data_IF_038040841271
#
_entry.id   IF_038040841271
#
_cell.length_a   1.000
_cell.length_b   1.000
_cell.length_c   1.000
_cell.angle_alpha   90.00
_cell.angle_beta   90.00
_cell.angle_gamma   90.00
#
_symmetry.space_group_name_H-M   'P 1'
#
loop_
_entity.id
_entity.type
_entity.pdbx_description
1 polymer ?
#
# COMPACT_ATOMS: atom_id res chain seq x y z
N UNK A 1 0.71 62.05 -38.27
CA UNK A 1 -0.79 61.70 -37.96
C UNK A 1 -1.46 60.59 -38.27
N UNK A 2 -1.58 60.13 -37.22
CA UNK A 2 -2.84 59.51 -36.44
C UNK A 2 -2.36 57.95 -36.50
N UNK A 3 -2.28 57.34 -35.49
CA UNK A 3 -2.80 56.22 -35.31
C UNK A 3 -3.34 56.23 -33.88
N UNK A 4 -4.72 56.41 -33.65
CA UNK A 4 -5.50 56.64 -32.50
C UNK A 4 -6.25 55.51 -32.32
N UNK A 5 -6.57 54.94 -31.30
CA UNK A 5 -7.49 54.18 -30.85
C UNK A 5 -7.78 52.38 -31.08
N UNK A 6 -8.00 51.76 -30.41
CA UNK A 6 -8.97 50.73 -30.06
C UNK A 6 -8.54 49.67 -29.19
N UNK A 7 -8.25 50.54 -27.94
CA UNK A 7 -8.85 49.19 -26.54
C UNK A 7 -9.59 49.41 -25.56
N UNK A 8 -10.80 49.04 -25.70
CA UNK A 8 -11.57 49.00 -24.71
C UNK A 8 -12.64 47.92 -25.01
N UNK A 9 -12.22 46.73 -24.68
CA UNK A 9 -13.80 45.98 -23.90
C UNK A 9 -12.72 44.91 -23.40
N UNK A 10 -12.41 44.81 -22.09
CA UNK A 10 -12.28 44.00 -21.00
C UNK A 10 -13.94 43.50 -20.55
N UNK A 11 -14.55 42.59 -20.82
CA UNK A 11 -15.37 41.80 -20.09
C UNK A 11 -15.33 41.50 -18.64
N UNK A 12 -15.29 41.62 -17.95
CA UNK A 12 -14.94 41.57 -16.28
C UNK A 12 -15.25 39.66 -15.99
N UNK A 13 -14.88 38.91 -15.57
CA UNK A 13 -14.68 37.62 -15.67
C UNK A 13 -15.85 37.25 -14.59
N UNK A 14 -16.73 37.08 -14.56
CA UNK A 14 -17.26 36.33 -13.22
C UNK A 14 -16.69 35.82 -12.56
N UNK A 15 -16.97 35.80 -10.97
CA UNK A 15 -16.20 34.95 -10.02
C UNK A 15 -16.60 33.50 -9.79
N UNK A 16 -15.64 32.46 -10.10
CA UNK A 16 -15.92 30.80 -10.29
C UNK A 16 -16.77 30.61 -8.89
N UNK A 17 -18.05 30.28 -8.92
CA UNK A 17 -18.89 29.83 -7.88
C UNK A 17 -17.56 28.57 -6.87
N UNK A 18 -17.54 29.08 -5.72
CA UNK A 18 -16.79 27.77 -4.77
C UNK A 18 -17.55 26.46 -5.04
N UNK A 19 -17.46 25.38 -5.38
CA UNK A 19 -17.84 24.21 -5.31
C UNK A 19 -18.35 23.42 -3.68
N UNK A 20 -19.48 23.17 -3.32
CA UNK A 20 -20.24 23.32 -2.11
C UNK A 20 -19.13 21.98 -0.92
N UNK A 21 -18.77 22.78 -0.11
CA UNK A 21 -17.87 21.93 0.97
C UNK A 21 -18.49 21.00 1.18
N UNK A 22 -18.11 19.39 0.71
CA UNK A 22 -19.05 18.26 1.29
C UNK A 22 -18.95 18.18 2.86
N UNK A 23 -20.05 17.79 3.26
CA UNK A 23 -20.10 17.78 4.95
C UNK A 23 -19.19 16.67 4.95
N UNK A 24 -18.23 17.36 5.63
CA UNK A 24 -17.18 16.13 6.05
C UNK A 24 -17.91 15.53 7.54
N UNK A 25 -18.59 14.63 7.58
CA UNK A 25 -18.89 13.36 9.16
C UNK A 25 -17.60 13.26 9.30
N UNK A 26 -17.14 13.67 10.28
CA UNK A 26 -16.57 12.88 11.19
C UNK A 26 -16.41 11.54 11.30
N UNK A 27 -15.81 10.45 10.96
CA UNK A 27 -15.78 9.50 11.33
C UNK A 27 -15.83 9.09 13.02
N UNK A 28 -16.81 8.57 13.78
CA UNK A 28 -17.17 8.67 15.16
C UNK A 28 -15.97 7.58 15.36
N UNK A 29 -15.43 7.95 16.47
CA UNK A 29 -14.26 6.64 17.45
C UNK A 29 -15.27 5.81 17.21
N UNK A 30 -14.34 4.42 16.49
CA UNK A 30 -14.81 3.24 16.51
C UNK A 30 -14.21 2.10 17.44
N UNK A 31 -13.66 2.88 17.97
CA UNK A 31 -13.00 1.79 19.08
C UNK A 31 -13.44 2.65 20.75
N UNK A 32 -13.44 1.40 21.70
CA UNK A 32 -12.82 1.76 23.03
C UNK A 32 -11.73 2.14 23.35
N UNK A 33 -11.51 3.05 23.97
CA UNK A 33 -10.16 3.48 24.50
C UNK A 33 -9.98 2.51 25.71
N UNK A 34 -10.67 2.60 26.32
CA UNK A 34 -10.28 1.90 27.47
C UNK A 34 -9.77 0.33 27.59
N UNK A 35 -9.73 -0.45 26.86
CA UNK A 35 -9.23 -1.75 26.37
C UNK A 35 -8.52 -2.44 25.29
N UNK A 36 -7.48 -0.65 24.84
CA UNK A 36 -6.58 -0.94 23.55
C UNK A 36 -5.26 -1.48 24.84
N UNK A 37 -4.21 -2.56 24.03
CA UNK A 37 -2.99 -2.79 24.30
C UNK A 37 -2.10 -1.44 24.21
N UNK A 38 -1.70 -1.26 25.51
CA UNK A 38 -0.64 -0.23 25.80
C UNK A 38 1.30 -0.62 24.99
N UNK A 39 1.59 -0.04 24.89
CA UNK A 39 3.05 -0.06 24.32
C UNK A 39 3.77 -1.03 24.76
N UNK A 40 4.09 -0.76 26.18
CA UNK A 40 4.08 -2.03 27.02
C UNK A 40 3.85 -3.25 26.40
N UNK A 41 2.95 -3.59 26.42
CA UNK A 41 1.76 -4.87 26.08
C UNK A 41 2.15 -5.38 24.59
N UNK A 42 2.54 -4.33 23.76
CA UNK A 42 2.99 -4.14 22.20
C UNK A 42 4.27 -4.73 21.93
N UNK A 43 4.97 -4.13 23.11
CA UNK A 43 6.65 -4.89 22.93
C UNK A 43 6.84 -6.35 23.55
N UNK A 44 6.01 -6.32 24.83
CA UNK A 44 5.69 -8.12 25.21
C UNK A 44 5.41 -8.71 24.41
N UNK A 45 4.41 -8.59 23.12
CA UNK A 45 3.62 -9.75 22.26
C UNK A 45 4.67 -9.30 20.71
N UNK A 46 5.43 -8.40 21.02
CA UNK A 46 6.72 -8.75 19.94
C UNK A 46 7.54 -9.48 20.54
N UNK A 47 8.00 -9.49 21.90
CA UNK A 47 9.25 -10.02 22.20
C UNK A 47 8.96 -11.84 22.65
N UNK A 48 8.72 -11.12 24.23
CA UNK A 48 8.41 -12.82 25.41
C UNK A 48 7.27 -13.38 25.07
N UNK A 49 6.18 -12.62 25.06
CA UNK A 49 4.91 -13.73 24.84
C UNK A 49 5.00 -15.49 23.92
N UNK A 50 5.00 -16.12 24.23
CA UNK A 50 4.69 -17.60 23.29
C UNK A 50 3.82 -17.46 22.28
N UNK A 51 4.60 -17.68 21.37
CA UNK A 51 4.08 -17.46 20.05
C UNK A 51 2.75 -17.89 20.00
N UNK A 52 2.76 -19.54 19.95
CA UNK A 52 1.35 -19.31 19.83
C UNK A 52 0.04 -18.94 20.25
N UNK A 53 0.31 -18.67 21.71
CA UNK A 53 -0.42 -18.11 22.66
C UNK A 53 -1.26 -16.67 22.44
N UNK A 54 0.21 -15.54 21.27
CA UNK A 54 -0.09 -14.78 20.79
C UNK A 54 -1.16 -14.86 19.28
N UNK A 55 -0.58 -16.12 18.65
CA UNK A 55 -1.37 -16.49 17.52
C UNK A 55 -2.84 -16.72 18.19
N UNK A 56 -3.24 -17.51 19.22
CA UNK A 56 -4.08 -17.98 19.32
C UNK A 56 -5.92 -16.17 19.71
N UNK A 57 -4.89 -15.71 20.85
CA UNK A 57 -5.18 -14.20 20.96
C UNK A 57 -5.76 -13.66 19.69
N UNK A 58 -5.00 -13.64 18.67
CA UNK A 58 -4.72 -12.83 17.69
C UNK A 58 -6.27 -13.93 17.09
N UNK A 59 -6.09 -15.01 16.67
CA UNK A 59 -7.38 -15.62 15.89
C UNK A 59 -8.56 -14.57 16.76
N UNK A 60 -8.72 -15.35 18.10
CA UNK A 60 -10.11 -14.67 18.50
C UNK A 60 -10.20 -13.66 18.54
N UNK A 61 -9.19 -12.25 18.14
CA UNK A 61 -9.59 -10.55 18.09
C UNK A 61 -10.22 -10.95 16.44
N UNK A 62 -9.75 -11.69 16.21
CA UNK A 62 -10.34 -11.87 14.31
C UNK A 62 -11.64 -12.29 14.44
N UNK A 63 -11.62 -13.38 15.15
CA UNK A 63 -13.29 -13.97 15.07
C UNK A 63 -13.95 -13.36 15.92
N UNK A 64 -13.82 -12.42 16.49
CA UNK A 64 -14.00 -11.31 17.44
C UNK A 64 -15.00 -10.25 16.36
N UNK A 65 -13.94 -9.68 15.49
CA UNK A 65 -14.69 -8.56 14.77
C UNK A 65 -15.55 -9.23 13.95
N UNK A 66 -15.07 -10.59 12.96
CA UNK A 66 -15.45 -11.17 11.72
C UNK A 66 -15.95 -13.01 12.32
N UNK A 67 -17.02 -13.23 12.79
CA UNK A 67 -17.58 -14.40 13.45
C UNK A 67 -17.67 -15.39 12.21
N UNK A 68 -17.78 -14.90 10.40
CA UNK A 68 -17.60 -15.96 9.72
C UNK A 68 -16.45 -16.53 9.60
N UNK A 69 -16.36 -17.61 8.80
CA UNK A 69 -14.98 -18.02 8.67
C UNK A 69 -14.26 -17.85 7.45
N UNK A 70 -15.28 -16.89 6.45
CA UNK A 70 -14.11 -16.41 5.28
C UNK A 70 -13.05 -15.56 5.55
N UNK A 71 -11.82 -16.17 4.43
CA UNK A 71 -11.20 -15.51 3.95
C UNK A 71 -10.89 -14.92 2.89
N UNK A 72 -10.68 -13.48 2.65
CA UNK A 72 -10.96 -12.85 1.01
C UNK A 72 -9.37 -12.97 0.67
N UNK A 73 -9.49 -12.76 -1.08
CA UNK A 73 -8.18 -13.04 -1.59
C UNK A 73 -8.73 -11.69 -2.85
N UNK A 74 -7.52 -10.96 -3.22
CA UNK A 74 -8.20 -10.06 -4.42
C UNK A 74 -7.25 -11.06 -6.18
N UNK A 75 -7.83 -10.67 -7.04
CA UNK A 75 -7.73 -11.00 -8.24
C UNK A 75 -6.59 -10.15 -9.06
N UNK A 76 -5.57 -9.49 -8.53
CA UNK A 76 -4.62 -8.46 -8.84
C UNK A 76 -3.12 -8.96 -9.62
N UNK A 77 -2.78 -7.84 -10.10
CA UNK A 77 -1.37 -7.65 -11.03
C UNK A 77 -0.25 -6.59 -10.26
N UNK A 78 0.77 -6.70 -10.26
CA UNK A 78 1.67 -5.19 -9.65
C UNK A 78 2.72 -5.00 -11.53
N UNK A 79 1.98 -4.73 -12.00
CA UNK A 79 3.32 -3.89 -13.10
C UNK A 79 4.13 -3.12 -13.25
N UNK A 80 5.39 -2.85 -13.00
CA UNK A 80 6.08 -1.49 -12.89
C UNK A 80 5.93 -0.58 -14.09
N UNK A 81 5.83 -0.14 -14.11
CA UNK A 81 5.60 1.62 -15.54
C UNK A 81 7.05 1.98 -15.75
N UNK A 82 8.05 1.61 -14.70
CA UNK A 82 9.24 2.04 -14.75
C UNK A 82 10.39 1.75 -13.20
N UNK A 83 11.76 1.16 -13.56
CA UNK A 83 12.21 1.16 -12.76
C UNK A 83 13.38 2.22 -12.68
N UNK A 84 13.44 3.38 -13.27
CA UNK A 84 14.40 4.54 -13.19
C UNK A 84 13.80 5.23 -12.02
N UNK A 85 14.69 5.36 -10.69
CA UNK A 85 14.52 5.90 -9.73
C UNK A 85 15.76 6.80 -9.04
N UNK A 86 15.16 7.82 -8.49
CA UNK A 86 16.35 9.04 -7.84
C UNK A 86 16.78 8.83 -6.63
N UNK A 87 15.62 8.36 -5.76
CA UNK A 87 15.51 7.83 -4.45
C UNK A 87 16.76 6.81 -3.90
N UNK A 88 17.14 5.77 -4.96
CA UNK A 88 17.98 5.08 -4.29
C UNK A 88 17.99 4.23 -3.03
N UNK A 89 16.80 3.70 -2.55
CA UNK A 89 17.02 3.20 -1.25
C UNK A 89 17.78 2.00 -0.89
N UNK A 90 18.50 1.77 -0.16
CA UNK A 90 19.30 0.33 0.09
C UNK A 90 18.62 -0.68 0.16
N UNK A 91 17.57 -0.93 0.12
CA UNK A 91 16.49 -2.44 0.32
C UNK A 91 15.91 -2.76 -0.85
N UNK A 92 16.38 -1.87 -1.76
CA UNK A 92 15.52 -1.92 -3.31
C UNK A 92 16.31 -2.38 -4.10
N UNK A 93 16.07 -3.41 -4.66
CA UNK A 93 16.97 -4.47 -5.90
C UNK A 93 16.33 -3.97 -7.49
N UNK A 94 15.38 -3.37 -7.67
CA UNK A 94 14.46 -3.06 -8.86
C UNK A 94 15.07 -2.04 -9.56
N UNK A 95 15.19 -1.04 -8.44
CA UNK A 95 15.78 0.05 -9.08
C UNK A 95 17.27 0.77 -10.28
N UNK A 96 16.94 1.57 -11.07
CA UNK A 96 18.18 1.96 -11.64
C UNK A 96 18.31 3.58 -11.68
N UNK A 97 19.37 3.94 -11.68
CA UNK A 97 19.55 5.31 -12.18
C UNK A 97 19.02 6.02 -13.07
N UNK A 98 18.90 7.54 -13.72
CA UNK A 98 18.37 7.72 -14.72
C UNK A 98 19.83 7.33 -15.23
N UNK A 99 19.70 7.14 -16.93
CA UNK A 99 20.93 7.29 -17.56
C UNK A 99 21.27 5.44 -17.34
N UNK A 100 21.31 4.57 -16.68
CA UNK A 100 21.79 3.51 -16.51
C UNK A 100 21.13 2.76 -18.00
N UNK A 101 22.29 1.39 -18.00
CA UNK A 101 21.50 0.52 -19.49
C UNK A 101 21.06 0.30 -19.27
N UNK A 102 20.22 -0.35 -17.99
CA UNK A 102 19.28 -1.68 -17.46
C UNK A 102 17.74 -0.68 -17.27
N UNK A 103 18.47 0.93 -17.92
CA UNK A 103 16.73 1.59 -17.13
C UNK A 103 15.93 1.58 -18.34
N UNK A 104 14.51 1.71 -17.83
CA UNK A 104 13.80 1.46 -19.03
C UNK A 104 12.33 2.17 -18.14
N UNK A 105 11.40 2.38 -19.02
CA UNK A 105 10.06 3.53 -18.82
C UNK A 105 9.39 2.76 -19.54
N UNK A 106 7.92 2.64 -19.56
CA UNK A 106 7.01 2.15 -20.74
C UNK A 106 6.28 3.18 -20.65
N UNK A 107 6.04 3.37 -21.76
CA UNK A 107 4.76 3.97 -22.89
C UNK A 107 3.27 4.36 -21.91
N UNK A 108 2.30 4.77 -22.07
CA UNK A 108 1.21 4.85 -21.20
C UNK A 108 0.40 3.75 -22.08
N UNK A 109 0.34 3.56 -23.53
CA UNK A 109 -0.23 2.00 -24.07
C UNK A 109 0.39 0.80 -23.58
N UNK A 110 1.56 0.78 -23.14
CA UNK A 110 2.51 -0.36 -23.36
C UNK A 110 1.90 -0.93 -21.09
N UNK A 111 1.75 0.49 -20.82
CA UNK A 111 1.15 -0.22 -19.24
C UNK A 111 0.05 -0.34 -19.89
N UNK A 112 -0.99 0.44 -20.34
CA UNK A 112 -2.50 -0.38 -20.70
C UNK A 112 -2.92 -1.56 -21.04
N UNK A 113 -1.61 -2.13 -22.11
CA UNK A 113 -1.56 -3.13 -22.76
C UNK A 113 -1.66 -4.70 -21.15
N UNK A 114 -0.35 -4.12 -20.22
CA UNK A 114 -0.25 -4.90 -18.93
C UNK A 114 -1.75 -4.99 -18.42
N UNK A 115 -2.30 -4.20 -18.33
CA UNK A 115 -3.51 -3.83 -17.55
C UNK A 115 -4.63 -4.63 -18.17
N UNK A 116 -4.62 -4.78 -19.32
CA UNK A 116 -5.77 -5.25 -20.38
C UNK A 116 -5.09 -6.80 -19.99
N UNK A 117 -3.77 -7.65 -20.12
CA UNK A 117 -3.20 -8.48 -19.83
C UNK A 117 -3.25 -9.26 -18.17
N UNK A 118 -3.85 -8.29 -17.23
CA UNK A 118 -4.31 -8.53 -16.01
C UNK A 118 -6.20 -8.40 -15.98
N UNK A 119 -6.83 -8.00 -16.98
CA UNK A 119 -8.45 -7.58 -17.05
C UNK A 119 -8.33 -9.05 -17.85
N UNK A 120 -7.94 -9.45 -18.90
CA UNK A 120 -8.40 -10.55 -19.09
C UNK A 120 -8.06 -12.04 -17.99
N UNK A 121 -7.03 -11.72 -17.24
CA UNK A 121 -7.12 -13.07 -16.02
C UNK A 121 -8.45 -12.80 -15.59
N UNK A 122 -9.25 -11.83 -14.98
CA UNK A 122 -9.82 -11.75 -14.16
C UNK A 122 -9.93 -10.50 -13.39
N UNK A 123 -8.60 -9.60 -12.94
CA UNK A 123 -8.29 -8.86 -12.48
C UNK A 123 -9.06 -7.98 -12.22
N UNK A 124 -9.39 -7.69 -10.62
CA UNK A 124 -10.12 -6.29 -10.07
C UNK A 124 -9.18 -5.46 -9.81
N UNK A 125 -8.11 -5.60 -9.18
CA UNK A 125 -6.99 -4.59 -8.79
C UNK A 125 -5.99 -4.69 -9.92
N UNK A 126 -5.41 -3.27 -9.96
CA UNK A 126 -4.18 -3.73 -10.21
C UNK A 126 -3.43 -2.16 -9.12
N UNK A 127 -2.41 -2.87 -8.91
CA UNK A 127 -1.68 -2.66 -8.65
C UNK A 127 -0.40 -1.75 -8.99
N UNK A 128 -0.36 -0.35 -9.53
CA UNK A 128 1.05 0.07 -10.29
C UNK A 128 1.96 1.00 -9.21
N UNK A 129 2.96 0.38 -9.23
CA UNK A 129 4.12 1.45 -8.43
C UNK A 129 5.11 1.17 -9.96
N UNK A 130 6.44 2.04 -9.63
CA UNK A 130 7.70 2.44 -10.38
C UNK A 130 8.26 3.47 -9.05
N UNK A 131 9.76 3.26 -9.72
CA UNK A 131 10.62 4.38 -9.38
C UNK A 131 10.24 5.94 -9.43
N UNK A 132 10.85 6.66 -9.14
CA UNK A 132 10.75 8.12 -9.00
C UNK A 132 11.44 8.39 -10.14
N UNK A 133 10.93 8.51 -11.33
CA UNK A 133 11.74 9.08 -12.44
C UNK A 133 11.13 10.45 -12.85
N UNK A 134 12.25 11.17 -12.33
CA UNK A 134 11.73 13.04 -12.54
C UNK A 134 11.54 13.24 -14.52
N UNK A 135 11.64 12.46 -15.31
CA UNK A 135 11.23 12.51 -16.25
C UNK A 135 9.56 12.51 -17.24
N UNK A 136 9.18 12.01 -16.08
CA UNK A 136 7.96 11.60 -16.38
C UNK A 136 6.93 13.14 -16.03
N UNK A 137 6.88 13.71 -16.68
CA UNK A 137 5.10 14.50 -16.65
C UNK A 137 4.22 14.50 -16.02
N UNK A 138 3.55 14.87 -15.10
CA UNK A 138 2.31 14.87 -14.86
C UNK A 138 1.15 13.72 -15.28
N UNK A 139 0.68 14.21 -16.51
CA UNK A 139 0.12 13.61 -17.58
C UNK A 139 0.19 12.34 -17.74
N UNK A 140 1.22 12.23 -17.90
CA UNK A 140 1.82 10.50 -17.90
C UNK A 140 0.79 9.71 -16.77
N UNK A 141 0.96 10.15 -15.43
CA UNK A 141 0.12 9.39 -14.62
C UNK A 141 -1.57 9.79 -14.55
N UNK A 142 -2.14 11.09 -14.82
CA UNK A 142 -3.45 11.17 -14.73
C UNK A 142 -4.02 10.57 -16.10
N UNK A 143 -3.33 10.29 -17.27
CA UNK A 143 -3.44 9.22 -18.61
C UNK A 143 -3.89 7.77 -18.21
N UNK A 144 -2.93 7.34 -17.30
CA UNK A 144 -2.65 6.04 -17.06
C UNK A 144 -4.35 5.80 -15.87
N UNK A 145 -4.69 6.78 -14.96
CA UNK A 145 -5.58 6.37 -14.33
C UNK A 145 -6.62 6.61 -15.04
N UNK A 146 -6.93 7.78 -15.91
CA UNK A 146 -8.05 7.80 -16.95
C UNK A 146 -8.54 6.66 -18.10
N UNK A 147 -7.15 6.28 -18.37
CA UNK A 147 -7.59 5.57 -19.80
C UNK A 147 -7.56 3.72 -18.94
N UNK A 148 -7.23 3.66 -17.68
CA UNK A 148 -7.77 3.01 -17.18
C UNK A 148 -9.08 2.96 -16.61
N UNK A 149 -9.37 3.63 -15.98
CA UNK A 149 -11.12 3.53 -15.57
C UNK A 149 -12.12 3.57 -17.01
N UNK A 150 -11.67 4.18 -17.81
CA UNK A 150 -12.33 4.34 -19.00
C UNK A 150 -12.51 2.80 -19.92
N UNK A 151 -11.30 2.11 -19.89
CA UNK A 151 -11.02 0.92 -20.82
C UNK A 151 -11.52 0.02 -19.84
N UNK A 152 -11.02 -0.30 -18.73
CA UNK A 152 -11.10 -1.39 -18.09
C UNK A 152 -12.16 -1.16 -16.98
N UNK A 153 -13.61 -1.14 -16.78
CA UNK A 153 -14.40 -0.16 -15.64
C UNK A 153 -14.14 -1.22 -14.36
N UNK A 154 -14.35 -2.41 -14.97
CA UNK A 154 -14.02 -3.85 -13.84
C UNK A 154 -13.02 -3.64 -12.74
N UNK A 155 -11.83 -2.83 -13.26
CA UNK A 155 -10.19 -2.35 -12.87
C UNK A 155 -10.32 -1.39 -11.78
N UNK A 156 -10.02 -1.58 -10.60
CA UNK A 156 -9.52 -0.80 -9.83
C UNK A 156 -8.34 -0.15 -10.16
N UNK A 157 -7.50 1.34 -10.38
CA UNK A 157 -6.77 1.38 -10.12
C UNK A 157 -6.50 1.82 -8.58
N UNK A 158 -5.13 1.04 -8.11
CA UNK A 158 -4.62 0.73 -7.10
C UNK A 158 -3.17 1.81 -7.07
N UNK A 159 -2.80 2.89 -7.77
CA UNK A 159 -1.58 3.65 -8.10
C UNK A 159 -0.93 4.13 -7.29
N UNK A 160 -0.03 4.33 -7.34
CA UNK A 160 1.03 5.35 -7.18
C UNK A 160 1.29 5.55 -5.42
N UNK A 161 2.13 4.93 -4.48
CA UNK A 161 2.43 5.42 -3.47
C UNK A 161 2.72 6.83 -2.46
N UNK A 162 2.58 7.06 -1.91
CA UNK A 162 2.92 8.47 -1.12
C UNK A 162 4.17 9.18 -1.79
N UNK A 163 5.38 8.46 -1.50
CA UNK A 163 6.40 8.98 -2.04
C UNK A 163 6.59 8.86 -3.57
N UNK A 164 5.65 7.83 -4.67
CA UNK A 164 5.83 8.94 -6.13
C UNK A 164 4.68 9.96 -5.70
N UNK A 165 3.50 10.21 -4.96
CA UNK A 165 2.85 11.41 -5.12
C UNK A 165 3.61 12.61 -4.74
N UNK A 166 4.49 12.69 -3.85
CA UNK A 166 5.76 13.51 -4.01
C UNK A 166 6.74 13.97 -5.25
N UNK A 167 6.51 12.61 -5.45
CA UNK A 167 7.66 12.97 -6.61
C UNK A 167 6.63 13.79 -7.69
N UNK A 168 5.87 13.53 -7.78
CA UNK A 168 4.57 13.76 -9.22
C UNK A 168 4.54 15.79 -8.72
N UNK A 169 4.47 15.85 -7.57
CA UNK A 169 4.14 17.44 -6.81
C UNK A 169 5.70 18.05 -7.15
N UNK A 170 7.24 17.71 -6.93
CA UNK A 170 8.05 18.17 -7.07
C UNK A 170 8.36 18.09 -8.46
N UNK A 171 8.25 17.27 -9.36
CA UNK A 171 8.49 17.39 -10.68
C UNK A 171 7.05 18.46 -11.92
N UNK A 172 5.66 18.44 -10.90
CA UNK A 172 4.92 19.62 -11.64
C UNK A 172 5.00 20.68 -10.69
N UNK A 173 5.96 21.21 -9.99
CA UNK A 173 6.08 22.47 -9.37
C UNK A 173 5.10 22.63 -8.79
N UNK A 174 3.80 21.61 -7.83
CA UNK A 174 2.48 21.72 -7.72
C UNK A 174 2.77 20.96 -5.56
N UNK A 175 1.78 21.48 -5.20
CA UNK A 175 1.92 20.56 -3.61
C UNK A 175 1.30 19.38 -4.44
N UNK A 176 1.82 18.66 -2.72
CA UNK A 176 0.63 17.04 -3.43
C UNK A 176 -0.45 16.93 -2.89
N UNK A 177 -0.96 18.30 -2.54
CA UNK A 177 -2.70 18.12 -2.25
C UNK A 177 -3.00 18.04 -3.60
N UNK A 178 -2.51 19.27 -4.59
CA UNK A 178 -3.14 19.42 -5.44
C UNK A 178 -3.13 18.19 -6.79
N UNK A 179 -1.91 17.03 -6.61
CA UNK A 179 -1.64 16.12 -6.76
C UNK A 179 -2.99 15.05 -6.36
N UNK A 180 -2.95 15.15 -5.25
CA UNK A 180 -4.37 13.96 -4.73
C UNK A 180 -5.64 14.66 -5.47
N UNK A 181 -6.18 15.96 -5.82
CA UNK A 181 -7.19 16.39 -5.92
C UNK A 181 -7.20 16.15 -7.90
N UNK A 182 -6.20 16.18 -8.22
CA UNK A 182 -6.46 15.89 -9.62
C UNK A 182 -6.40 14.24 -10.41
N UNK A 183 -5.61 13.34 -9.61
CA UNK A 183 -6.02 12.27 -9.31
C UNK A 183 -7.33 11.85 -8.95
N UNK A 184 -8.11 12.08 -8.24
CA UNK A 184 -9.20 11.86 -7.95
C UNK A 184 -10.05 12.61 -8.81
N UNK A 185 -10.09 13.99 -9.76
CA UNK A 185 -10.74 14.10 -10.83
C UNK A 185 -10.56 13.44 -12.02
N UNK A 186 -9.40 12.43 -12.00
CA UNK A 186 -8.76 11.16 -13.14
C UNK A 186 -9.88 10.15 -12.57
N UNK A 187 -10.24 9.75 -11.54
CA UNK A 187 -11.23 8.47 -11.25
C UNK A 187 -10.04 7.91 -10.09
N UNK A 188 -8.96 7.61 -9.49
CA UNK A 188 -8.46 6.70 -8.28
C UNK A 188 -9.17 7.45 -7.12
N UNK A 189 -9.72 6.33 -6.65
CA UNK A 189 -10.12 6.39 -5.39
C UNK A 189 -9.25 5.69 -4.28
N UNK A 190 -8.16 4.88 -5.03
CA UNK A 190 -7.57 3.87 -3.61
C UNK A 190 -6.19 4.47 -3.93
N UNK A 191 -4.86 4.05 -2.92
CA UNK A 191 -3.74 4.19 -2.68
C UNK A 191 -3.01 3.39 -2.02
N UNK A 192 -1.96 2.52 -3.08
CA UNK A 192 -1.51 1.73 -1.92
C UNK A 192 -0.69 2.44 -1.00
N UNK A 193 -0.05 1.32 0.00
CA UNK A 193 0.13 1.74 1.73
C UNK A 193 1.87 1.68 1.56
N UNK A 194 2.85 0.98 0.29
CA UNK A 194 4.05 0.88 -0.69
C UNK A 194 5.02 2.38 -0.10
N UNK A 195 5.86 2.56 0.15
CA UNK A 195 6.84 3.01 0.76
C UNK A 195 6.87 3.66 2.47
N UNK A 196 6.11 2.74 3.19
CA UNK A 196 6.43 3.35 4.36
C UNK A 196 7.84 2.53 5.17
N UNK A 197 8.29 1.59 4.63
CA UNK A 197 8.64 0.47 5.26
C UNK A 197 8.81 0.38 7.36
N UNK A 198 9.28 1.32 7.52
CA UNK A 198 9.06 1.65 8.55
C UNK A 198 8.93 2.94 9.42
N UNK A 199 8.07 3.27 10.26
CA UNK A 199 7.79 5.07 9.74
C UNK A 199 8.12 5.15 11.51
N UNK A 200 9.35 5.49 11.30
CA UNK A 200 10.68 6.03 12.56
C UNK A 200 11.67 6.80 11.42
N UNK A 201 12.07 7.32 11.96
CA UNK A 201 12.80 8.61 11.91
C UNK A 201 14.44 8.11 11.65
N UNK A 202 14.55 7.36 12.60
CA UNK A 202 15.99 6.56 12.53
C UNK A 202 16.02 5.27 11.63
N UNK A 203 15.17 4.75 10.75
CA UNK A 203 14.95 3.57 10.04
C UNK A 203 15.20 4.60 9.22
N UNK A 204 14.28 5.43 8.51
CA UNK A 204 13.89 5.48 7.54
C UNK A 204 14.87 6.66 6.94
N UNK A 205 15.54 7.77 8.04
CA UNK A 205 16.98 8.17 7.89
C UNK A 205 18.04 6.76 7.21
N UNK A 206 18.18 6.01 7.57
CA UNK A 206 19.30 4.66 6.98
C UNK A 206 18.80 4.49 6.17
N UNK A 207 17.66 3.54 5.49
CA UNK A 207 17.39 2.91 4.58
C UNK A 207 16.75 3.34 3.37
N UNK A 208 16.16 4.80 3.76
CA UNK A 208 16.01 5.25 2.07
C UNK A 208 15.71 7.06 2.63
N UNK A 209 17.04 7.43 2.52
CA UNK A 209 17.00 9.03 3.43
C UNK A 209 16.25 9.92 2.77
N UNK A 210 16.39 9.48 1.03
CA UNK A 210 15.70 10.55 0.28
C UNK A 210 14.03 10.38 -0.14
N UNK A 211 13.66 9.33 0.69
CA UNK A 211 12.18 9.47 0.82
C UNK A 211 11.67 10.16 2.01
N UNK A 212 12.53 10.80 2.64
CA UNK A 212 11.87 11.75 4.08
C UNK A 212 11.66 10.87 5.06
N UNK A 213 11.07 11.58 6.33
CA UNK A 213 11.06 11.28 7.53
C UNK A 213 9.65 9.98 7.52
N UNK A 214 8.86 9.81 8.59
CA UNK A 214 8.06 8.92 8.72
C UNK A 214 6.45 10.06 8.24
N UNK A 215 6.60 11.11 8.48
CA UNK A 215 5.98 12.71 8.28
C UNK A 215 5.46 12.51 6.36
N UNK A 216 5.99 12.32 6.05
CA UNK A 216 6.08 12.55 4.70
C UNK A 216 5.64 11.52 4.16
N UNK A 217 5.13 10.81 4.55
CA UNK A 217 4.31 8.83 4.20
C UNK A 217 2.56 9.18 4.93
N UNK A 218 3.45 9.62 6.17
CA UNK A 218 1.58 9.90 6.76
C UNK A 218 0.79 11.18 6.25
N UNK A 219 1.27 12.26 6.26
CA UNK A 219 0.22 13.31 5.41
C UNK A 219 -0.15 13.55 4.18
N UNK A 220 0.77 12.58 3.33
CA UNK A 220 -0.17 11.71 2.02
C UNK A 220 -1.41 11.25 2.03
N UNK A 221 -0.83 10.11 3.02
CA UNK A 221 -2.34 9.37 3.39
C UNK A 221 -3.09 10.06 4.27
N UNK A 222 -3.38 10.91 5.23
CA UNK A 222 -3.78 11.96 6.04
C UNK A 222 -4.93 12.95 4.68
N UNK A 223 -4.17 13.49 3.73
CA UNK A 223 -4.60 14.46 3.13
C UNK A 223 -6.05 13.45 2.08
N UNK A 224 -5.19 11.95 1.40
CA UNK A 224 -5.64 11.41 0.82
C UNK A 224 -7.02 11.00 1.37
N UNK A 225 -7.16 10.71 2.80
CA UNK A 225 -8.00 10.04 3.85
C UNK A 225 -9.22 11.48 4.00
N UNK A 226 -8.61 12.45 4.14
CA UNK A 226 -9.70 13.74 4.13
C UNK A 226 -10.40 14.02 2.55
N UNK A 227 -9.88 13.64 1.72
CA UNK A 227 -10.77 13.91 0.08
C UNK A 227 -11.20 12.62 0.13
N UNK A 228 -11.52 11.26 1.03
CA UNK A 228 -12.24 9.99 0.53
C UNK A 228 -11.80 8.74 -0.24
N UNK A 229 -10.19 9.21 -0.19
CA UNK A 229 -9.50 7.85 -0.82
C UNK A 229 -9.41 7.00 0.32
N UNK A 230 -9.76 5.90 0.08
CA UNK A 230 -9.18 4.58 1.11
C UNK A 230 -7.90 4.29 0.60
N UNK A 231 -6.93 3.80 1.28
CA UNK A 231 -5.71 2.91 1.20
C UNK A 231 -5.34 1.71 2.07
N UNK A 232 -4.03 1.09 1.60
CA UNK A 232 -3.69 -0.01 3.07
C UNK A 232 -2.72 0.74 3.61
N UNK A 233 -2.13 -0.04 4.75
CA UNK A 233 -1.05 0.04 5.33
C UNK A 233 0.22 -0.76 5.29
N UNK A 234 1.28 -0.55 5.20
CA UNK A 234 2.44 -1.87 4.94
C UNK A 234 3.43 -1.29 5.89
N UNK A 235 4.08 -2.88 6.44
CA UNK A 235 5.36 -2.49 7.11
C UNK A 235 6.41 -3.55 6.70
N UNK A 236 7.49 -2.79 6.12
CA UNK A 236 8.75 -3.98 5.84
C UNK A 236 9.79 -3.88 6.90
N UNK A 237 9.53 -5.11 7.38
CA UNK A 237 10.83 -5.22 8.63
C UNK A 237 11.95 -6.29 8.54
N UNK A 238 12.18 -6.83 9.49
CA UNK A 238 13.40 -7.59 9.45
C UNK A 238 14.91 -6.74 8.96
N UNK A 239 14.73 -5.89 8.80
CA UNK A 239 16.49 -5.58 8.97
C UNK A 239 16.95 -4.69 9.64
N UNK A 240 16.63 -3.31 9.96
CA UNK A 240 17.44 -2.63 11.14
C UNK A 240 17.17 -1.51 12.10
N UNK A 241 15.42 -2.15 11.88
CA UNK A 241 14.53 -1.86 13.07
C UNK A 241 14.81 -2.33 14.48
N UNK A 242 14.68 -1.75 15.14
CA UNK A 242 14.11 -2.46 16.76
C UNK A 242 12.71 -2.69 16.90
N UNK A 243 12.10 -3.11 18.28
CA UNK A 243 10.87 -3.11 18.53
C UNK A 243 10.37 -2.51 18.38
N UNK A 244 11.32 -1.20 18.85
CA UNK A 244 10.35 0.70 19.56
C UNK A 244 10.11 0.78 18.17
N UNK A 245 10.73 0.79 17.15
CA UNK A 245 10.59 1.46 15.58
C UNK A 245 9.39 0.80 15.38
N UNK A 246 9.42 -0.86 15.72
CA UNK A 246 8.05 -1.15 14.94
C UNK A 246 6.66 -0.85 15.56
N UNK A 247 6.71 -0.31 17.22
CA UNK A 247 5.78 0.10 17.93
C UNK A 247 5.51 1.64 17.28
N UNK A 248 6.50 2.38 17.39
CA UNK A 248 6.52 3.92 16.68
C UNK A 248 5.54 3.77 14.76
N UNK A 249 5.93 2.96 13.97
CA UNK A 249 5.32 2.27 13.36
C UNK A 249 3.58 2.17 13.32
N UNK A 250 3.38 1.07 14.15
CA UNK A 250 2.07 0.98 14.84
C UNK A 250 1.23 2.11 15.26
N UNK A 251 1.68 2.53 16.27
CA UNK A 251 1.23 4.03 16.36
C UNK A 251 0.83 5.30 16.06
N UNK A 252 1.88 5.38 15.20
CA UNK A 252 1.27 6.26 14.26
C UNK A 252 0.41 5.92 12.96
N UNK A 253 0.37 4.85 12.35
CA UNK A 253 -0.96 3.93 11.26
C UNK A 253 -2.18 3.96 12.54
N UNK A 254 -2.02 3.88 13.59
CA UNK A 254 -2.97 3.24 14.26
C UNK A 254 -3.73 5.03 14.98
N UNK A 255 -3.50 5.63 15.17
CA UNK A 255 -3.34 7.06 15.44
C UNK A 255 -4.13 8.16 14.06
N UNK A 256 -3.62 7.84 12.87
CA UNK A 256 -4.51 8.11 11.73
C UNK A 256 -5.23 7.38 10.75
N UNK A 257 -5.86 6.06 11.52
CA UNK A 257 -6.31 5.18 11.59
C UNK A 257 -7.63 5.81 12.43
N UNK A 258 -7.79 6.12 13.38
CA UNK A 258 -8.59 6.87 14.67
C UNK A 258 -9.20 7.77 14.11
N UNK A 259 -7.94 9.19 13.51
CA UNK A 259 -9.14 10.49 12.67
C UNK A 259 -9.83 9.99 11.40
N UNK A 260 -9.43 8.96 10.64
CA UNK A 260 -10.24 9.51 9.43
C UNK A 260 -10.71 7.77 8.82
N UNK A 261 -10.51 6.36 9.72
CA UNK A 261 -10.68 5.10 9.45
C UNK A 261 -10.44 4.62 7.62
N UNK A 262 -9.40 5.29 6.93
CA UNK A 262 -9.41 5.28 6.23
C UNK A 262 -8.72 4.43 5.31
N UNK A 263 -7.72 3.58 6.53
CA UNK A 263 -6.90 2.47 5.83
C UNK A 263 -7.89 1.15 5.53
N UNK A 264 -7.79 0.08 4.56
CA UNK A 264 -8.59 -0.54 4.31
C UNK A 264 -8.04 -2.36 5.12
N UNK A 265 -6.49 -2.33 5.16
CA UNK A 265 -5.99 -3.31 5.48
C UNK A 265 -4.56 -2.83 5.98
N UNK A 266 -3.97 -3.94 6.83
CA UNK A 266 -2.75 -3.57 7.35
C UNK A 266 -2.09 -4.64 6.82
N UNK A 267 -0.75 -4.94 5.93
CA UNK A 267 0.15 -5.41 5.03
C UNK A 267 1.69 -5.21 5.84
N UNK A 268 1.89 -6.50 6.97
CA UNK A 268 2.85 -6.64 6.87
C UNK A 268 4.29 -7.67 6.53
N UNK A 269 5.46 -7.45 6.13
CA UNK A 269 5.99 -8.26 4.90
C UNK A 269 7.45 -8.37 5.56
N UNK A 270 8.48 -9.31 5.46
CA UNK A 270 9.70 -9.32 5.95
C UNK A 270 10.60 -8.68 4.16
N UNK A 271 11.81 -8.06 4.79
CA UNK A 271 12.80 -7.78 3.49
C UNK A 271 13.24 -8.98 2.81
N UNK A 272 13.20 -8.96 1.70
CA UNK A 272 14.59 -9.69 1.00
C UNK A 272 15.35 -9.15 0.42
N UNK A 273 16.40 -9.78 1.05
CA UNK A 273 17.79 -8.99 1.20
C UNK A 273 18.34 -9.04 -0.64
N UNK A 274 18.34 -9.98 -1.26
CA UNK A 274 18.91 -10.50 -2.58
C UNK A 274 19.02 -8.82 -3.24
N UNK A 275 20.60 -9.38 -3.90
CA UNK A 275 21.10 -8.24 -4.98
C UNK A 275 20.57 -6.12 -4.04
N UNK A 276 20.69 -6.24 -2.99
CA UNK A 276 20.16 -4.63 -2.21
C UNK A 276 21.36 -4.53 -1.21
N UNK A 277 21.82 -3.65 -1.52
CA UNK A 277 22.56 -2.71 -0.64
C UNK A 277 22.63 -2.99 0.96
N UNK A 278 21.09 -2.83 1.68
CA UNK A 278 21.12 -3.16 3.07
C UNK A 278 21.42 -4.65 3.21
N UNK A 279 21.14 -5.77 2.23
CA UNK A 279 21.61 -6.71 2.77
C UNK A 279 23.60 -6.77 3.35
N UNK A 280 24.06 -6.16 3.46
CA UNK A 280 25.67 -5.75 3.76
C UNK A 280 25.23 -5.65 5.57
N UNK A 281 24.47 -5.24 5.83
CA UNK A 281 24.06 -4.73 7.10
C UNK A 281 23.22 -5.92 8.20
N UNK A 282 22.55 -7.17 7.42
CA UNK A 282 21.39 -7.95 8.13
C UNK A 282 22.56 -8.91 8.66
N UNK A 283 22.63 -9.19 9.84
CA UNK A 283 23.45 -9.93 10.45
C UNK A 283 22.41 -11.26 10.42
N UNK A 284 21.30 -11.52 10.35
CA UNK A 284 20.30 -12.65 10.94
C UNK A 284 19.20 -12.40 10.07
N UNK A 285 18.75 -13.43 9.20
CA UNK A 285 17.22 -13.26 8.40
C UNK A 285 16.24 -13.00 9.49
N UNK A 286 15.15 -13.44 9.55
CA UNK A 286 13.81 -13.23 10.39
C UNK A 286 13.14 -14.05 9.23
N UNK A 287 12.75 -15.43 10.03
CA UNK A 287 12.11 -16.49 9.49
C UNK A 287 10.86 -16.42 9.81
N UNK A 288 9.84 -17.05 9.37
CA UNK A 288 8.19 -17.41 9.65
C UNK A 288 8.01 -17.07 10.71
N UNK A 289 8.16 -17.60 11.97
CA UNK A 289 8.01 -17.08 13.18
C UNK A 289 8.41 -15.94 13.69
N UNK A 290 9.08 -15.30 13.16
CA UNK A 290 9.11 -13.26 13.11
C UNK A 290 7.67 -13.10 12.51
N UNK A 291 7.54 -13.56 11.62
CA UNK A 291 6.91 -12.96 10.48
C UNK A 291 5.06 -12.82 11.35
N UNK A 292 4.78 -14.71 11.75
CA UNK A 292 3.48 -14.82 12.85
C UNK A 292 3.35 -14.24 13.76
N UNK A 293 4.60 -13.66 14.45
CA UNK A 293 4.63 -12.92 15.62
C UNK A 293 4.43 -11.60 15.35
N UNK A 294 4.80 -10.89 14.37
CA UNK A 294 4.44 -9.58 14.29
C UNK A 294 2.62 -9.26 13.56
N UNK A 295 2.43 -10.34 12.58
CA UNK A 295 1.24 -10.04 12.53
C UNK A 295 0.03 -10.36 13.30
N UNK A 296 0.33 -11.03 14.40
CA UNK A 296 -0.65 -11.47 15.52
C UNK A 296 -0.11 -10.06 16.54
N UNK A 297 0.86 -9.54 16.38
CA UNK A 297 0.77 -8.83 17.40
C UNK A 297 0.08 -7.50 16.39
N UNK A 298 0.49 -7.00 15.46
CA UNK A 298 -0.63 -6.27 14.68
C UNK A 298 -1.71 -6.48 14.83
N UNK A 299 -2.19 -8.08 14.47
CA UNK A 299 -4.28 -7.98 14.74
C UNK A 299 -4.27 -7.38 16.16
N UNK A 300 -3.34 -7.74 17.07
CA UNK A 300 -4.21 -7.14 19.09
C UNK A 300 -3.92 -5.74 18.53
N UNK A 301 -2.70 -4.95 18.24
CA UNK A 301 -2.27 -3.73 18.70
C UNK A 301 -3.36 -2.94 17.73
N UNK A 302 -3.39 -3.45 16.21
CA UNK A 302 -4.30 -2.35 15.56
C UNK A 302 -5.69 -2.50 15.46
N UNK A 303 -6.21 -2.32 16.73
CA UNK A 303 -7.44 -2.65 16.91
C UNK A 303 -8.57 -1.94 16.13
N UNK A 304 -8.24 -1.27 15.07
CA UNK A 304 -8.82 0.13 14.66
C UNK A 304 -8.59 -0.23 12.98
N UNK A 305 -7.96 -1.44 12.84
CA UNK A 305 -7.81 -1.85 11.62
C UNK A 305 -8.78 -3.09 11.00
N UNK A 306 -9.43 -3.01 10.15
CA UNK A 306 -10.67 -4.14 9.61
C UNK A 306 -9.94 -4.99 9.37
N UNK A 307 -9.13 -5.21 8.42
CA UNK A 307 -8.74 -6.63 7.59
C UNK A 307 -7.14 -6.75 8.06
N UNK A 308 -6.05 -7.59 8.23
CA UNK A 308 -5.00 -7.88 8.42
C UNK A 308 -4.45 -8.93 7.21
N UNK A 309 -3.72 -8.47 6.56
CA UNK A 309 -3.77 -9.55 5.24
C UNK A 309 -2.37 -10.65 5.61
N UNK A 310 -2.60 -11.65 4.75
CA UNK A 310 -1.35 -12.54 4.95
C UNK A 310 -0.42 -12.19 3.23
N UNK A 311 0.47 -12.27 4.23
CA UNK A 311 1.81 -11.69 2.96
C UNK A 311 2.34 -13.50 2.42
N UNK A 312 2.00 -14.30 2.11
CA UNK A 312 2.33 -14.74 1.62
C UNK A 312 3.02 -15.14 0.12
N UNK A 313 3.47 -13.93 -0.65
CA UNK A 313 4.30 -13.50 -1.63
C UNK A 313 5.66 -13.42 -1.20
N UNK A 314 5.64 -12.93 0.35
CA UNK A 314 7.37 -12.40 0.18
C UNK A 314 7.32 -13.79 1.67
N UNK A 315 6.95 -15.13 2.52
CA UNK A 315 6.92 -15.73 3.28
C UNK A 315 6.77 -16.89 2.83
N UNK A 316 6.15 -17.19 1.72
CA UNK A 316 5.98 -18.42 1.02
C UNK A 316 4.00 -18.90 1.66
N UNK A 317 3.60 -20.07 0.71
CA UNK A 317 2.61 -19.91 0.65
C UNK A 317 2.22 -21.08 2.28
N UNK A 318 2.64 -21.63 2.12
CA UNK A 318 2.77 -22.42 3.35
C UNK A 318 2.50 -21.37 5.10
N UNK A 319 3.91 -20.58 4.78
CA UNK A 319 3.61 -19.74 6.03
C UNK A 319 2.27 -18.57 6.07
N UNK A 320 1.36 -17.98 4.86
CA UNK A 320 0.39 -17.65 4.40
C UNK A 320 -0.81 -17.93 4.74
N UNK A 321 -0.58 -19.82 4.64
CA UNK A 321 -1.52 -21.06 5.23
C UNK A 321 -2.09 -20.38 7.02
N UNK A 322 -0.68 -20.70 7.18
CA UNK A 322 -0.53 -20.59 9.02
C UNK A 322 -1.22 -19.25 9.40
N UNK A 323 -0.64 -18.03 8.58
CA UNK A 323 -0.95 -16.84 8.94
C UNK A 323 -3.19 -16.50 9.25
N UNK A 324 -3.87 -17.01 8.94
CA UNK A 324 -4.77 -17.36 8.70
C UNK A 324 -5.23 -17.65 10.35
N UNK A 325 -4.53 -18.85 10.80
CA UNK A 325 -4.80 -19.06 12.23
C UNK A 325 -4.19 -17.95 13.21
N UNK A 326 -3.33 -16.90 12.53
CA UNK A 326 -2.41 -16.22 13.97
C UNK A 326 -3.12 -14.86 13.07
N UNK A 327 -4.32 -14.88 13.38
CA UNK A 327 -5.03 -13.38 13.00
C UNK A 327 -5.16 -12.79 11.52
N UNK A 328 -4.62 -13.48 10.24
CA UNK A 328 -4.99 -12.58 9.30
C UNK A 328 -6.54 -13.49 8.47
N UNK A 329 -7.29 -12.26 7.70
CA UNK A 329 -8.82 -12.68 7.38
C UNK A 329 -8.52 -12.18 5.79
N UNK A 330 -7.85 -11.78 5.43
CA UNK A 330 -7.24 -12.04 3.86
C UNK A 330 -6.26 -12.56 3.54
N UNK A 331 -6.11 -13.11 2.57
CA UNK A 331 -4.94 -13.77 2.14
C UNK A 331 -3.95 -13.01 1.16
N UNK A 332 -4.31 -11.59 0.88
CA UNK A 332 -3.67 -11.07 -0.18
C UNK A 332 -3.92 -11.43 -1.88
N UNK A 333 -3.18 -10.69 -2.63
CA UNK A 333 -3.59 -10.76 -4.47
C UNK A 333 -2.54 -11.87 -4.69
N UNK A 334 -3.48 -12.87 -6.08
CA UNK A 334 -2.62 -13.48 -7.02
C UNK A 334 -1.14 -13.19 -7.69
N UNK A 335 -1.08 -11.60 -7.63
CA UNK A 335 0.17 -10.78 -8.21
C UNK A 335 0.79 -11.25 -9.38
N UNK A 336 -0.17 -11.56 -10.19
CA UNK A 336 0.49 -11.70 -11.84
C UNK A 336 1.66 -11.47 -12.07
N UNK A 337 2.26 -10.30 -11.89
CA UNK A 337 2.91 -9.48 -12.47
C UNK A 337 3.98 -9.25 -11.00
N UNK A 338 5.02 -9.50 -10.74
CA UNK A 338 5.56 -8.50 -9.42
C UNK A 338 7.08 -8.76 -9.33
N UNK A 339 7.81 -7.78 -9.93
CA UNK A 339 8.69 -7.35 -10.35
C UNK A 339 9.86 -6.82 -9.25
N UNK A 340 9.63 -6.08 -8.38
CA UNK A 340 10.41 -5.73 -7.15
C UNK A 340 11.21 -7.31 -6.39
N UNK A 341 10.19 -7.83 -5.89
CA UNK A 341 10.96 -9.13 -5.16
C UNK A 341 11.27 -10.37 -5.95
N UNK A 342 10.86 -10.32 -7.35
CA UNK A 342 12.08 -10.58 -8.47
C UNK A 342 13.31 -10.19 -8.79
N UNK A 343 13.24 -8.52 -8.75
CA UNK A 343 15.26 -8.06 -8.89
C UNK A 343 15.90 -8.83 -7.16
N UNK A 344 15.02 -8.80 -6.48
CA UNK A 344 15.52 -9.98 -4.78
C UNK A 344 15.95 -11.13 -5.17
N UNK A 345 15.77 -11.66 -6.43
CA UNK A 345 16.09 -13.12 -6.21
C UNK A 345 14.51 -14.14 -5.56
N UNK A 346 13.53 -12.97 -5.29
CA UNK A 346 12.87 -13.98 -4.70
C UNK A 346 11.03 -13.84 -5.41
N UNK A 347 10.96 -15.01 -5.73
CA UNK A 347 9.54 -15.33 -6.87
C UNK A 347 8.85 -16.05 -5.87
N UNK A 348 7.45 -15.70 -5.92
CA UNK A 348 6.64 -16.69 -5.59
C UNK A 348 5.52 -16.49 -6.66
N UNK A 349 5.03 -17.40 -7.31
CA UNK A 349 3.57 -17.23 -7.89
C UNK A 349 2.22 -18.11 -7.25
N UNK A 350 1.36 -17.94 -7.60
CA UNK A 350 0.13 -18.94 -7.23
C UNK A 350 -1.28 -18.07 -8.44
N UNK A 351 -1.97 -19.43 -8.63
CA UNK A 351 -3.21 -19.56 -8.99
C UNK A 351 -4.11 -19.10 -8.60
N UNK A 352 -5.56 -18.72 -8.98
CA UNK A 352 -6.69 -18.51 -8.21
C UNK A 352 -7.26 -19.89 -7.28
N UNK A 353 -7.01 -20.93 -8.12
CA UNK A 353 -7.49 -22.16 -7.72
C UNK A 353 -6.93 -22.79 -6.81
N UNK A 354 -5.37 -22.51 -6.48
CA UNK A 354 -4.50 -22.94 -5.34
C UNK A 354 -4.39 -22.08 -4.05
N UNK A 355 -5.47 -20.45 -4.28
CA UNK A 355 -5.23 -19.87 -3.04
C UNK A 355 -6.68 -20.68 -2.26
N UNK A 356 -7.99 -20.54 -3.34
CA UNK A 356 -9.06 -21.30 -3.03
C UNK A 356 -8.47 -22.83 -2.08
N UNK A 357 -7.81 -23.66 -2.66
CA UNK A 357 -7.67 -24.46 -2.27
C UNK A 357 -6.80 -24.73 -0.65
N UNK A 358 -5.51 -23.29 -0.73
CA UNK A 358 -4.90 -23.10 0.18
C UNK A 358 -5.67 -23.06 1.61
N UNK A 359 -6.94 -21.78 1.26
CA UNK A 359 -7.63 -21.05 2.42
C UNK A 359 -8.79 -22.62 3.25
N UNK A 360 -9.26 -23.20 1.46
CA UNK A 360 -10.27 -24.62 2.01
C UNK A 360 -9.41 -25.49 3.15
N UNK A 361 -7.96 -25.63 2.92
CA UNK A 361 -7.16 -26.71 3.94
C UNK A 361 -6.96 -26.35 4.62
N UNK A 362 -7.17 -24.62 5.10
CA UNK A 362 -7.08 -24.12 6.07
C UNK A 362 -8.48 -24.15 7.09
N UNK A 363 -9.38 -24.78 6.22
CA UNK A 363 -10.37 -24.68 7.36
C UNK A 363 -11.46 -23.44 7.31
N UNK A 364 -11.12 -22.39 6.31
CA UNK A 364 -12.14 -21.15 5.81
C UNK A 364 -12.45 -21.13 4.66
N UNK A 365 -13.92 -20.28 4.38
CA UNK A 365 -14.20 -20.08 2.95
C UNK A 365 -13.52 -19.55 2.12
N UNK A 366 -13.11 -19.46 1.06
CA UNK A 366 -12.20 -18.00 0.42
C UNK A 366 -13.42 -17.63 -0.56
N UNK A 367 -13.04 -15.83 -0.25
CA UNK A 367 -13.85 -15.24 -1.29
C UNK A 367 -12.75 -14.18 -2.01
N UNK A 368 -13.44 -14.11 -3.01
CA UNK A 368 -12.69 -13.12 -3.86
C UNK A 368 -13.33 -11.97 -3.29
N UNK A 369 -12.70 -10.70 -3.47
CA UNK A 369 -13.30 -9.29 -3.35
C UNK A 369 -12.46 -8.38 -4.35
N UNK A 370 -13.41 -7.28 -4.00
CA UNK A 370 -12.46 -5.76 -5.05
C UNK A 370 -11.42 -5.14 -3.69
N UNK A 371 -10.76 -4.35 -4.04
CA UNK A 371 -9.60 -3.21 -3.70
C UNK A 371 -10.48 -3.01 -2.16
N UNK A 372 -11.61 -2.70 -2.25
CA UNK A 372 -12.45 -2.16 -0.89
C UNK A 372 -12.92 -2.90 -0.30
N UNK A 373 -12.77 -4.34 -0.10
CA UNK A 373 -13.34 -5.33 0.50
C UNK A 373 -14.91 -6.22 -0.27
N UNK A 374 -15.70 -5.43 -0.70
CA UNK A 374 -16.82 -5.97 -1.34
C UNK A 374 -16.63 -7.03 -2.26
N UNK A 375 -17.34 -8.67 -0.96
CA UNK A 375 -17.06 -9.60 -1.94
C UNK A 375 -17.83 -9.84 -3.11
N UNK A 376 -17.41 -10.60 -4.00
CA UNK A 376 -17.27 -10.11 -5.15
C UNK A 376 -18.11 -12.17 -5.85
N UNK A 377 -17.41 -12.97 -5.19
CA UNK A 377 -17.85 -14.76 -4.97
C UNK A 377 -17.58 -15.08 -4.09
N UNK A 378 -18.13 -16.27 -3.13
CA UNK A 378 -17.61 -17.57 -2.28
C UNK A 378 -17.68 -18.79 -3.07
N UNK A 379 -16.39 -18.98 -3.12
CA UNK A 379 -15.82 -20.58 -3.61
C UNK A 379 -16.46 -21.52 -2.39
#
# INVERSE_FOLDING_TARGET
>A
MELGQRFADRRAAEPCEAAPTANMKEAAPTANTKDRLTRDEGHHLLTDAPLLEVGARAAEARFARRPDKVVTFVIDSNPNYTNVCVTDCQFCAFYRKPGDREAWTLTVDEVLAKVESAATKGATTVLLQGGHNPALPLDYYLTLVRETRTRFPQVTPHFFTASEIHTMAQVAGLRFTDILDRLWDAGQRTIPGGGAEVLSTRVRARIAPKKGGPESWLEVHREAHRRGFKSTATMMYGHVETVDDLLDHFDAIRELQDMFGGFTAFVPWSFKPGNTLLEKWIKQYKGPNMYLRVLAAARLYLDNFPHVQASWFSEGKATGQIALHFGADDWGGTLFEENVHKAAQYVNTISVDEIVTLIREAGFTPAQRTTEYEILRTY
#
